data_IF_400131444781
#
_entry.id   IF_400131444781
#
_cell.length_a   1.000
_cell.length_b   1.000
_cell.length_c   1.000
_cell.angle_alpha   90.00
_cell.angle_beta   90.00
_cell.angle_gamma   90.00
#
_symmetry.space_group_name_H-M   'P 1'
#
loop_
_entity.id
_entity.type
_entity.pdbx_description
1 polymer ?
#
# COMPACT_ATOMS: atom_id res chain seq x y z
N UNK A 1 -4.44 1.15 -38.96
CA UNK A 1 -3.87 1.10 -37.57
C UNK A 1 -3.75 2.58 -37.11
N UNK A 2 -4.86 3.18 -36.44
CA UNK A 2 -5.11 4.58 -36.08
C UNK A 2 -4.12 4.87 -34.98
N UNK A 3 -2.76 5.29 -34.37
CA UNK A 3 -1.71 5.55 -33.40
C UNK A 3 -2.52 6.94 -32.62
N UNK A 4 -3.28 7.99 -32.77
CA UNK A 4 -3.76 8.94 -32.43
C UNK A 4 -4.97 8.47 -31.54
N UNK A 5 -5.65 6.97 -31.39
CA UNK A 5 -6.43 6.49 -30.56
C UNK A 5 -6.03 5.67 -29.42
N UNK A 6 -4.86 5.23 -29.84
CA UNK A 6 -4.42 4.28 -28.52
C UNK A 6 -3.51 5.69 -27.65
N UNK A 7 -3.02 6.84 -27.59
CA UNK A 7 -2.91 7.83 -26.29
C UNK A 7 -3.99 8.32 -26.11
N UNK A 8 -5.09 8.71 -26.56
CA UNK A 8 -6.53 9.50 -25.71
C UNK A 8 -6.96 8.42 -24.48
N UNK A 9 -6.76 6.83 -24.93
CA UNK A 9 -7.18 5.75 -24.09
C UNK A 9 -6.46 5.87 -22.53
N UNK A 10 -5.28 6.51 -22.64
CA UNK A 10 -4.47 6.43 -21.46
C UNK A 10 -4.23 7.94 -20.63
N UNK A 11 -4.66 8.78 -21.13
CA UNK A 11 -4.92 10.37 -20.22
C UNK A 11 -6.42 10.63 -20.18
N UNK A 12 -7.27 9.38 -20.65
CA UNK A 12 -9.09 9.86 -19.25
C UNK A 12 -8.82 8.85 -18.63
N UNK A 13 -9.43 9.52 -17.30
CA UNK A 13 -9.05 8.94 -16.11
C UNK A 13 -10.96 8.34 -16.08
N UNK A 14 -11.93 9.00 -17.43
CA UNK A 14 -13.17 7.96 -17.17
C UNK A 14 -13.02 6.33 -17.60
N UNK A 15 -13.69 5.39 -17.19
CA UNK A 15 -14.21 4.24 -17.21
C UNK A 15 -14.31 4.61 -19.29
N UNK A 16 -13.55 3.18 -19.60
CA UNK A 16 -14.04 3.61 -20.91
C UNK A 16 -15.74 2.86 -21.02
N UNK A 17 -16.48 3.53 -21.81
CA UNK A 17 -17.99 3.49 -22.47
C UNK A 17 -18.72 2.08 -22.22
N UNK A 18 -18.44 1.31 -21.99
CA UNK A 18 -18.97 0.24 -22.04
C UNK A 18 -19.06 -0.84 -20.85
N UNK A 19 -18.86 0.03 -19.35
CA UNK A 19 -19.03 -0.79 -18.59
C UNK A 19 -20.54 -0.91 -18.08
N UNK A 20 -21.28 -1.43 -18.87
CA UNK A 20 -22.70 -2.52 -18.87
C UNK A 20 -22.74 -2.73 -16.78
N UNK A 21 -23.44 -1.45 -16.34
CA UNK A 21 -23.79 -1.48 -15.30
C UNK A 21 -24.78 -2.86 -14.45
N UNK A 22 -24.95 -3.15 -13.61
CA UNK A 22 -26.16 -4.13 -13.46
C UNK A 22 -27.18 -4.30 -14.18
N UNK A 23 -27.32 -4.84 -15.34
CA UNK A 23 -28.89 -4.42 -16.10
C UNK A 23 -29.61 -5.27 -15.25
N UNK A 24 -30.84 -4.59 -15.20
CA UNK A 24 -31.85 -5.57 -14.23
C UNK A 24 -32.72 -6.88 -15.07
N UNK A 25 -32.07 -6.58 -16.31
CA UNK A 25 -32.98 -8.16 -17.12
C UNK A 25 -32.21 -9.12 -17.63
N UNK A 26 -30.71 -9.23 -17.07
CA UNK A 26 -30.58 -10.51 -17.21
C UNK A 26 -29.94 -11.54 -15.97
N UNK A 27 -29.64 -13.00 -16.30
CA UNK A 27 -29.47 -13.64 -14.97
C UNK A 27 -28.15 -13.27 -14.01
N UNK A 28 -28.07 -13.08 -13.08
CA UNK A 28 -27.40 -12.77 -12.48
C UNK A 28 -26.18 -13.61 -12.50
N UNK A 29 -25.05 -12.84 -13.02
CA UNK A 29 -23.69 -13.29 -12.80
C UNK A 29 -23.50 -13.38 -11.64
N UNK A 30 -21.86 -14.27 -11.51
CA UNK A 30 -21.42 -14.39 -9.78
C UNK A 30 -20.81 -13.12 -9.57
N UNK A 31 -20.25 -12.16 -10.55
CA UNK A 31 -19.95 -10.82 -10.69
C UNK A 31 -20.48 -10.11 -10.17
N UNK A 32 -21.96 -10.23 -10.15
CA UNK A 32 -22.76 -9.20 -10.08
C UNK A 32 -23.31 -9.25 -8.46
N UNK A 33 -23.16 -10.75 -8.48
CA UNK A 33 -23.28 -10.96 -6.40
C UNK A 33 -22.32 -10.37 -5.95
N UNK A 34 -20.95 -10.15 -6.26
CA UNK A 34 -19.86 -10.21 -5.01
C UNK A 34 -19.60 -8.42 -5.61
N UNK A 35 -19.93 -7.70 -6.55
CA UNK A 35 -19.93 -6.53 -6.71
C UNK A 35 -20.59 -5.49 -5.41
N UNK A 36 -19.75 -4.91 -4.97
CA UNK A 36 -20.64 -3.61 -4.10
C UNK A 36 -21.52 -2.44 -4.52
N UNK A 37 -22.48 -2.44 -4.03
CA UNK A 37 -23.36 -1.22 -4.65
C UNK A 37 -23.26 0.08 -5.10
N UNK A 38 -21.90 0.89 -4.56
CA UNK A 38 -21.28 1.94 -5.10
C UNK A 38 -19.71 1.75 -4.62
N UNK A 39 -19.19 2.68 -5.39
CA UNK A 39 -17.85 2.58 -5.50
C UNK A 39 -17.71 4.31 -5.53
N UNK A 40 -17.32 4.99 -4.43
CA UNK A 40 -16.89 6.39 -5.43
C UNK A 40 -15.08 6.30 -4.81
N UNK A 41 -14.55 7.31 -5.86
CA UNK A 41 -13.08 7.24 -6.04
C UNK A 41 -12.73 8.63 -5.92
N UNK A 42 -11.82 9.20 -5.22
CA UNK A 42 -10.80 10.36 -4.61
C UNK A 42 -9.56 10.06 -5.01
N UNK A 43 -9.06 11.19 -5.05
CA UNK A 43 -7.40 10.93 -5.20
C UNK A 43 -6.48 10.48 -4.11
N UNK A 44 -7.12 10.95 -3.12
CA UNK A 44 -6.84 10.69 -1.60
C UNK A 44 -7.85 9.29 -0.87
N UNK A 45 -8.49 9.12 -1.33
CA UNK A 45 -9.17 7.98 -0.36
C UNK A 45 -10.56 7.36 -1.73
N UNK A 46 -10.73 6.15 -0.79
CA UNK A 46 -11.94 5.34 -2.11
C UNK A 46 -13.22 5.32 -0.72
N UNK A 47 -14.13 5.32 -1.37
CA UNK A 47 -15.47 4.97 -0.58
C UNK A 47 -15.99 3.24 -0.61
N UNK A 48 -16.10 2.87 -0.39
CA UNK A 48 -17.09 1.75 -0.68
C UNK A 48 -18.10 1.21 -0.01
N UNK A 49 -19.27 1.55 -0.58
CA UNK A 49 -20.58 1.65 0.09
C UNK A 49 -20.52 2.38 1.93
N UNK A 50 -20.31 2.42 2.81
CA UNK A 50 -20.05 3.28 4.19
C UNK A 50 -18.99 3.04 4.92
N UNK A 51 -18.31 2.46 4.03
CA UNK A 51 -16.14 2.44 4.46
C UNK A 51 -15.08 3.50 3.11
N UNK A 52 -15.00 4.12 4.08
CA UNK A 52 -13.29 4.69 3.91
C UNK A 52 -12.55 4.20 3.61
N UNK A 53 -12.04 4.14 2.49
CA UNK A 53 -10.77 3.54 2.40
C UNK A 53 -9.05 4.39 1.78
N UNK A 54 -7.99 3.61 2.76
CA UNK A 54 -6.97 4.72 2.49
C UNK A 54 -5.94 3.88 2.50
N UNK A 55 -4.71 3.97 1.64
CA UNK A 55 -3.70 3.32 1.77
C UNK A 55 -2.25 3.99 2.22
N UNK A 56 -1.86 4.09 3.20
CA UNK A 56 -1.16 5.23 3.28
C UNK A 56 0.63 4.07 3.03
N UNK A 57 1.74 4.46 2.41
CA UNK A 57 3.21 4.11 2.65
C UNK A 57 4.21 4.89 3.24
N UNK A 58 4.86 4.38 4.22
CA UNK A 58 5.79 5.16 5.28
C UNK A 58 7.17 4.57 4.76
N UNK A 59 7.67 5.83 4.72
CA UNK A 59 9.21 4.93 3.93
C UNK A 59 10.21 5.70 4.75
N UNK A 60 10.13 6.80 5.70
CA UNK A 60 11.16 7.04 7.21
C UNK A 60 10.42 6.47 8.39
N UNK A 61 11.07 4.71 8.29
CA UNK A 61 11.08 4.03 9.78
C UNK A 61 11.95 4.67 10.93
N UNK A 62 11.91 5.35 12.12
CA UNK A 62 12.58 5.71 12.76
C UNK A 62 14.30 4.61 12.79
N UNK A 63 15.82 5.23 13.05
CA UNK A 63 16.92 4.23 12.77
C UNK A 63 16.88 3.69 13.95
N UNK A 64 16.38 4.20 15.30
CA UNK A 64 16.71 3.25 16.32
C UNK A 64 14.89 3.04 16.95
N UNK A 65 14.89 2.10 17.29
CA UNK A 65 13.45 1.36 18.22
C UNK A 65 13.77 0.70 19.43
N UNK A 66 13.17 1.15 19.91
CA UNK A 66 12.32 0.31 21.48
C UNK A 66 11.74 -0.89 21.25
N UNK A 67 11.67 -1.71 21.57
CA UNK A 67 10.78 -3.28 22.42
C UNK A 67 9.31 -2.39 22.61
N UNK A 68 8.51 -2.80 21.67
CA UNK A 68 6.81 -2.03 21.26
C UNK A 68 6.95 -1.38 20.59
N UNK A 69 7.73 -0.76 19.96
CA UNK A 69 7.72 0.22 19.19
C UNK A 69 6.46 0.60 18.05
N UNK A 70 6.11 -0.73 17.50
CA UNK A 70 4.63 -1.02 16.47
C UNK A 70 3.67 -1.25 17.37
N UNK A 71 3.73 -0.85 18.81
CA UNK A 71 2.44 -1.29 19.65
C UNK A 71 1.29 -0.58 19.46
N UNK A 72 1.33 0.75 18.68
CA UNK A 72 -0.04 1.96 19.06
C UNK A 72 -0.56 1.44 17.25
N UNK A 73 -0.07 0.74 16.57
CA UNK A 73 0.03 0.07 14.81
C UNK A 73 -1.00 -1.21 15.32
N UNK A 74 -0.04 -2.11 16.20
CA UNK A 74 -0.90 -3.17 16.72
C UNK A 74 -2.37 -3.23 17.58
N UNK A 75 -2.35 -2.12 18.36
CA UNK A 75 -3.46 -1.62 19.41
C UNK A 75 -4.55 -0.95 18.74
N UNK A 76 -4.18 -0.95 17.30
CA UNK A 76 -5.61 0.09 16.81
C UNK A 76 -6.51 -0.59 16.79
N UNK A 77 -7.98 0.24 17.35
CA UNK A 77 -9.09 -0.13 17.74
C UNK A 77 -10.24 -0.40 16.28
N UNK A 78 -9.40 -0.30 15.00
CA UNK A 78 -9.86 -0.53 13.86
C UNK A 78 -9.32 -1.56 12.71
N UNK A 79 -10.00 -1.64 11.89
CA UNK A 79 -9.45 -2.62 10.98
C UNK A 79 -8.26 -2.10 10.00
N UNK A 80 -7.31 -2.79 10.26
CA UNK A 80 -5.83 -1.94 9.23
C UNK A 80 -5.00 -3.13 8.86
N UNK A 81 -4.62 -3.12 7.55
CA UNK A 81 -3.80 -4.16 7.15
C UNK A 81 -2.53 -3.99 6.53
N UNK A 82 -1.19 -4.21 7.30
CA UNK A 82 -0.14 -3.88 7.86
C UNK A 82 1.04 -4.45 6.58
N UNK A 83 1.74 -4.15 5.64
CA UNK A 83 2.97 -4.83 4.78
C UNK A 83 4.00 -4.54 5.60
N UNK A 84 5.05 -4.99 6.24
CA UNK A 84 6.39 -4.52 6.29
C UNK A 84 7.16 -5.25 5.58
N UNK A 85 8.32 -4.40 5.27
CA UNK A 85 9.69 -4.66 4.46
C UNK A 85 10.66 -4.43 4.76
N UNK A 86 11.45 -5.21 5.27
CA UNK A 86 12.50 -5.43 6.29
C UNK A 86 14.06 -5.88 5.53
N UNK A 87 14.57 -4.90 5.08
CA UNK A 87 15.95 -4.93 4.27
C UNK A 87 17.62 -5.57 4.88
N UNK A 88 17.54 -6.50 5.71
CA UNK A 88 19.02 -7.13 6.55
C UNK A 88 19.98 -6.22 5.83
N UNK A 89 20.89 -5.43 6.64
CA UNK A 89 22.32 -5.02 6.51
C UNK A 89 22.99 -6.24 6.93
N UNK A 90 24.30 -6.46 6.19
CA UNK A 90 25.11 -7.65 5.67
C UNK A 90 26.31 -7.18 6.97
N UNK A 91 26.20 -8.59 8.47
CA UNK A 91 26.76 -8.20 9.20
C UNK A 91 28.28 -8.05 9.71
N UNK A 92 28.80 -8.66 8.37
CA UNK A 92 30.65 -8.08 8.25
C UNK A 92 30.32 -6.72 8.81
N UNK A 93 30.28 -5.90 7.83
CA UNK A 93 30.47 -4.29 7.66
C UNK A 93 29.95 -4.31 9.19
N UNK A 94 29.63 -4.54 9.45
CA UNK A 94 28.95 -4.31 11.28
C UNK A 94 29.83 -4.27 12.54
N UNK A 95 30.12 -5.92 12.37
CA UNK A 95 31.31 -6.28 12.78
C UNK A 95 32.86 -6.05 12.94
N UNK A 96 33.22 -5.55 11.71
CA UNK A 96 34.59 -4.87 11.11
C UNK A 96 34.53 -3.62 11.94
N UNK A 97 33.55 -2.91 11.56
CA UNK A 97 33.25 -1.69 12.32
C UNK A 97 33.59 -1.79 13.64
N UNK A 98 32.82 -2.72 14.26
CA UNK A 98 32.94 -2.67 15.82
C UNK A 98 34.08 -3.19 16.57
N UNK A 99 34.87 -4.25 15.41
CA UNK A 99 35.97 -4.26 16.09
C UNK A 99 37.32 -3.49 16.20
N UNK A 100 36.87 -2.24 14.92
CA UNK A 100 37.91 -0.99 14.62
C UNK A 100 37.78 -0.12 16.14
N UNK A 101 36.20 0.06 16.33
CA UNK A 101 35.86 1.12 17.34
C UNK A 101 36.73 0.42 18.75
N UNK A 102 36.44 -1.04 19.36
CA UNK A 102 37.34 -1.38 20.37
C UNK A 102 38.31 -1.61 20.46
N UNK A 103 39.35 -1.49 18.90
CA UNK A 103 40.42 -1.57 19.13
C UNK A 103 40.84 0.14 19.11
N UNK A 104 40.32 1.11 18.82
CA UNK A 104 40.64 2.74 18.97
C UNK A 104 40.04 2.53 20.46
N UNK A 105 39.33 2.31 21.59
CA UNK A 105 39.01 2.41 22.51
C UNK A 105 39.93 1.93 23.67
N UNK A 106 41.04 0.88 23.50
CA UNK A 106 41.55 -0.28 24.06
C UNK A 106 43.43 0.44 23.60
N UNK A 107 43.43 1.45 22.83
CA UNK A 107 44.47 2.14 22.63
C UNK A 107 44.67 3.60 23.29
N UNK A 108 43.88 3.81 24.41
CA UNK A 108 43.68 5.08 24.92
C UNK A 108 43.64 4.99 26.48
#
# INVERSE_FOLDING_TARGET
MNIKNAIRSFITLQPPSGLKGPTPSGPLTTKDVVAPPAIEVDFDHLTIGDQLVRTLFIAGYPRYVSANWLEPLISFNHTLDVALYVYPSKSEEILDNLKRKVGEMEAT
#
